data_IF_933660771642
#
_entry.id   IF_933660771642
#
_cell.length_a   1.000
_cell.length_b   1.000
_cell.length_c   1.000
_cell.angle_alpha   90.00
_cell.angle_beta   90.00
_cell.angle_gamma   90.00
#
_symmetry.space_group_name_H-M   'P 1'
#
loop_
_entity.id
_entity.type
_entity.pdbx_description
1 polymer ?
#
# COMPACT_ATOMS: atom_id res chain seq x y z
N UNK A 1 -29.73 18.06 5.29
CA UNK A 1 -29.00 17.09 6.87
C UNK A 1 -28.46 18.43 7.85
N UNK A 2 -28.82 18.04 8.68
CA UNK A 2 -28.13 18.99 10.43
C UNK A 2 -27.73 17.94 11.28
N UNK A 3 -26.68 18.67 11.85
CA UNK A 3 -25.90 18.02 12.83
C UNK A 3 -25.35 16.24 12.11
N UNK A 4 -25.50 15.54 13.17
CA UNK A 4 -24.68 14.22 13.11
C UNK A 4 -25.15 13.74 11.70
N UNK A 5 -25.68 13.73 11.03
CA UNK A 5 -26.47 13.55 9.91
C UNK A 5 -25.55 14.16 8.54
N UNK A 6 -25.17 15.21 8.50
CA UNK A 6 -24.04 15.76 7.49
C UNK A 6 -23.05 14.64 7.47
N UNK A 7 -22.44 14.60 6.14
CA UNK A 7 -21.01 13.81 5.46
C UNK A 7 -20.06 14.18 6.70
N UNK A 8 -19.75 15.34 6.57
CA UNK A 8 -18.53 15.96 7.01
C UNK A 8 -18.87 15.91 8.40
N UNK A 9 -19.86 15.53 9.28
CA UNK A 9 -20.42 15.62 10.90
C UNK A 9 -20.02 14.34 11.32
N UNK A 10 -19.95 12.91 9.64
CA UNK A 10 -20.23 12.09 10.11
C UNK A 10 -18.51 11.48 10.88
N UNK A 11 -18.43 10.59 12.21
CA UNK A 11 -17.24 10.62 12.50
C UNK A 11 -16.27 9.33 11.74
N UNK A 12 -17.22 8.72 10.88
CA UNK A 12 -16.20 7.97 10.18
C UNK A 12 -16.50 7.82 8.75
N UNK A 13 -15.99 9.17 8.58
CA UNK A 13 -15.77 9.45 7.12
C UNK A 13 -15.14 11.72 7.73
N UNK A 14 -13.97 11.56 6.33
CA UNK A 14 -13.20 12.26 7.20
C UNK A 14 -12.12 12.22 8.09
N UNK A 15 -11.51 11.37 8.17
CA UNK A 15 -10.84 10.97 9.00
C UNK A 15 -11.04 11.19 10.60
N UNK A 16 -12.03 11.47 11.00
CA UNK A 16 -12.68 12.15 12.09
C UNK A 16 -12.09 10.98 13.70
N UNK A 17 -12.71 10.60 14.04
CA UNK A 17 -12.44 9.62 15.67
C UNK A 17 -11.70 8.41 14.95
N UNK A 18 -12.06 8.35 14.22
CA UNK A 18 -11.51 6.92 13.45
C UNK A 18 -9.64 6.80 13.56
N UNK A 19 -9.24 7.98 13.06
CA UNK A 19 -7.49 8.50 12.87
C UNK A 19 -7.27 8.31 14.34
N UNK A 20 -6.13 7.31 14.01
CA UNK A 20 -5.50 6.80 15.02
C UNK A 20 -3.85 6.78 15.01
N UNK A 21 -2.46 7.05 15.27
CA UNK A 21 -1.02 6.67 14.92
C UNK A 21 -1.09 5.23 14.42
N UNK A 22 -0.45 4.64 13.18
CA UNK A 22 -0.16 3.61 12.83
C UNK A 22 0.99 2.89 14.21
N UNK A 23 0.97 1.92 14.56
CA UNK A 23 2.13 1.65 15.81
C UNK A 23 2.66 0.80 14.41
N UNK A 24 4.32 1.03 14.86
CA UNK A 24 4.82 0.79 13.38
C UNK A 24 6.07 -0.32 14.31
N UNK A 25 6.59 -1.38 14.07
CA UNK A 25 8.16 -1.50 14.45
C UNK A 25 9.16 -0.84 14.31
N UNK A 26 10.52 -0.64 14.96
CA UNK A 26 11.78 -0.29 14.37
C UNK A 26 11.94 -0.88 12.82
N UNK A 27 11.99 -0.34 11.93
CA UNK A 27 12.05 -1.02 10.31
C UNK A 27 14.18 -1.05 10.01
N UNK A 28 14.33 -1.02 11.22
CA UNK A 28 16.11 -1.54 11.22
C UNK A 28 16.06 -2.80 11.93
N UNK A 29 15.32 -3.38 11.90
CA UNK A 29 15.43 -5.05 12.97
C UNK A 29 15.18 -5.72 11.59
N UNK A 30 14.87 -4.65 10.34
CA UNK A 30 14.58 -5.39 9.24
C UNK A 30 15.62 -6.08 7.87
N UNK A 31 16.83 -4.84 8.87
CA UNK A 31 17.94 -4.25 7.99
C UNK A 31 18.21 -5.66 6.93
N UNK A 32 19.02 -5.49 5.62
CA UNK A 32 19.53 -6.44 5.35
C UNK A 32 20.86 -6.10 5.52
N UNK A 33 22.05 -6.98 5.90
CA UNK A 33 23.75 -6.93 6.24
C UNK A 33 24.16 -6.55 4.93
N UNK A 34 25.06 -5.86 4.29
CA UNK A 34 25.41 -5.31 3.00
C UNK A 34 26.82 -5.23 3.50
N UNK A 35 27.97 -6.22 3.36
CA UNK A 35 29.15 -6.22 4.16
C UNK A 35 29.84 -5.32 2.62
N UNK A 36 29.67 -5.36 1.81
CA UNK A 36 30.05 -4.26 0.69
C UNK A 36 29.04 -3.73 -0.44
N UNK A 37 28.87 -2.70 -1.09
CA UNK A 37 27.54 -2.91 -2.03
C UNK A 37 27.71 -4.02 -3.44
N UNK A 38 26.49 -4.09 -3.79
CA UNK A 38 26.70 -5.60 -4.37
C UNK A 38 27.16 -6.86 -3.88
N UNK A 39 27.64 -6.97 -2.73
CA UNK A 39 27.81 -8.55 -1.77
C UNK A 39 26.80 -9.16 -1.65
N UNK A 40 25.64 -8.92 -1.77
CA UNK A 40 24.54 -9.65 -1.39
C UNK A 40 23.15 -9.08 -2.30
N UNK A 41 22.60 -10.50 -2.32
CA UNK A 41 21.09 -10.08 -3.52
C UNK A 41 20.14 -10.95 -2.87
N UNK A 42 19.03 -9.54 -2.48
CA UNK A 42 17.38 -10.07 -1.22
C UNK A 42 16.48 -9.68 -2.70
N UNK A 43 15.69 -10.36 -2.37
CA UNK A 43 14.20 -10.12 -2.85
C UNK A 43 13.60 -9.39 -2.04
N UNK A 44 13.38 -7.86 -1.96
CA UNK A 44 12.94 -6.69 -1.45
C UNK A 44 11.47 -6.70 -0.82
N UNK A 45 10.74 -7.14 -1.66
CA UNK A 45 9.03 -7.68 -1.04
C UNK A 45 9.10 -8.29 0.31
N UNK A 46 10.00 -9.83 0.01
CA UNK A 46 10.20 -10.72 0.96
C UNK A 46 10.42 -10.29 2.44
N UNK A 47 11.43 -9.14 2.44
CA UNK A 47 11.88 -8.33 3.53
C UNK A 47 10.94 -7.56 4.03
N UNK A 48 10.28 -6.72 3.34
CA UNK A 48 8.94 -5.52 3.42
C UNK A 48 7.67 -6.28 3.88
N UNK A 49 7.69 -7.29 3.53
CA UNK A 49 6.62 -8.60 3.81
C UNK A 49 6.63 -8.94 5.63
N UNK A 50 8.10 -9.02 5.90
CA UNK A 50 8.29 -9.46 6.91
C UNK A 50 7.48 -8.00 8.23
N UNK A 51 8.55 -6.75 7.76
CA UNK A 51 7.66 -5.85 8.17
C UNK A 51 6.48 -5.58 8.29
N UNK A 52 5.77 -5.82 7.31
CA UNK A 52 4.57 -5.40 7.11
C UNK A 52 3.30 -6.63 8.45
N UNK A 53 4.04 -7.49 8.21
CA UNK A 53 3.63 -8.83 8.92
C UNK A 53 3.19 -8.14 10.44
N UNK A 54 4.70 -7.64 10.74
CA UNK A 54 4.90 -6.94 12.20
C UNK A 54 3.76 -5.70 12.46
N UNK A 55 3.73 -4.77 11.81
CA UNK A 55 2.35 -3.98 11.29
C UNK A 55 0.94 -4.22 11.97
N UNK A 56 0.81 -5.58 10.75
CA UNK A 56 -0.38 -5.96 11.12
C UNK A 56 -0.68 -6.77 12.42
N UNK A 57 0.41 -6.96 13.06
CA UNK A 57 0.28 -7.82 14.40
C UNK A 57 0.18 -7.03 15.64
N UNK A 58 0.90 -5.78 15.60
CA UNK A 58 0.96 -4.54 16.54
C UNK A 58 -0.53 -3.84 16.30
N UNK A 59 -1.37 -3.84 15.05
CA UNK A 59 -2.46 -2.94 14.99
C UNK A 59 -3.85 -4.01 14.77
N UNK A 60 -3.48 -5.21 15.44
CA UNK A 60 -4.46 -6.29 15.40
C UNK A 60 -5.72 -6.47 16.28
N UNK A 61 -5.76 -5.42 17.12
CA UNK A 61 -6.85 -4.83 18.35
C UNK A 61 -7.55 -3.36 17.62
N UNK A 62 -6.64 -2.99 17.16
CA UNK A 62 -7.29 -1.66 16.57
C UNK A 62 -7.95 -2.05 15.42
N UNK A 63 -7.59 -2.68 14.58
CA UNK A 63 -8.04 -3.23 12.80
C UNK A 63 -7.88 -2.47 11.67
N UNK A 64 -7.50 -1.34 12.06
CA UNK A 64 -6.85 0.01 11.54
C UNK A 64 -5.96 0.31 10.33
N UNK A 65 -5.65 -1.40 9.95
CA UNK A 65 -4.53 -1.46 8.77
C UNK A 65 -5.01 -2.33 8.04
N UNK A 66 -5.17 -2.34 6.55
CA UNK A 66 -5.08 -3.58 5.46
C UNK A 66 -4.50 -3.13 4.26
N UNK A 67 -4.36 -4.45 3.59
CA UNK A 67 -3.32 -5.02 2.28
C UNK A 67 -4.72 -4.93 1.36
N UNK A 68 -4.70 -4.27 0.24
CA UNK A 68 -5.28 -4.61 -0.33
C UNK A 68 -4.13 -4.55 -2.06
N UNK A 69 -5.18 -5.71 -3.13
CA UNK A 69 -4.30 -5.96 -4.18
C UNK A 69 -5.42 -6.94 -5.09
N UNK A 70 -4.92 -7.20 -6.34
CA UNK A 70 -5.83 -7.90 -7.16
C UNK A 70 -5.44 -9.53 -7.34
N UNK A 71 -5.78 -10.37 -6.20
CA UNK A 71 -5.23 -11.61 -6.03
C UNK A 71 -3.55 -11.76 -6.31
N UNK A 72 -2.84 -10.59 -5.53
CA UNK A 72 -1.54 -10.72 -6.04
C UNK A 72 -0.88 -10.99 -4.92
N UNK A 73 -0.79 -11.12 -3.43
CA UNK A 73 -0.13 -11.09 -2.18
C UNK A 73 0.56 -11.93 -2.33
N UNK A 74 0.85 -12.99 -2.80
CA UNK A 74 1.78 -14.07 -2.79
C UNK A 74 2.63 -13.90 -4.18
N UNK A 75 2.13 -13.49 -4.88
CA UNK A 75 3.32 -12.84 -6.31
C UNK A 75 3.50 -11.34 -6.37
N UNK A 76 3.46 -11.30 -5.78
CA UNK A 76 4.16 -9.69 -4.88
C UNK A 76 4.73 -10.19 -3.56
N UNK A 77 5.41 -11.65 -3.19
CA UNK A 77 6.26 -11.82 -2.16
C UNK A 77 6.07 -11.34 -0.58
N UNK A 78 4.80 -11.41 -0.79
CA UNK A 78 3.65 -10.70 0.37
C UNK A 78 2.98 -11.87 1.99
N UNK A 79 3.85 -13.08 1.44
CA UNK A 79 3.54 -14.16 2.03
C UNK A 79 3.96 -14.26 3.42
N UNK A 80 4.67 -13.71 4.03
CA UNK A 80 5.13 -13.48 5.16
C UNK A 80 3.93 -12.57 6.01
N UNK A 81 2.58 -12.21 5.37
CA UNK A 81 1.51 -11.73 6.32
C UNK A 81 0.92 -12.19 6.44
N UNK A 82 0.71 -13.48 5.64
CA UNK A 82 -0.01 -14.55 6.02
C UNK A 82 0.51 -15.17 7.75
N UNK A 83 0.99 -14.88 8.04
CA UNK A 83 1.41 -15.28 9.37
C UNK A 83 0.62 -14.33 9.91
N UNK A 84 0.15 -13.30 10.23
CA UNK A 84 -0.72 -12.34 11.14
C UNK A 84 -1.73 -12.08 10.59
N UNK A 85 -2.42 -12.62 9.51
CA UNK A 85 -3.67 -12.60 8.94
C UNK A 85 -3.94 -13.30 7.80
N UNK A 86 -4.92 -13.14 7.28
CA UNK A 86 -5.67 -13.86 6.28
C UNK A 86 -6.18 -12.65 5.29
N UNK A 87 -6.89 -13.55 3.53
CA UNK A 87 -7.63 -12.91 3.15
C UNK A 87 -8.98 -12.36 3.50
N UNK A 88 -10.23 -11.44 3.37
CA UNK A 88 -10.97 -11.07 3.96
C UNK A 88 -12.20 -11.92 3.23
N UNK A 89 -13.09 -12.88 3.44
CA UNK A 89 -13.76 -13.69 2.39
C UNK A 89 -15.17 -13.55 3.14
N UNK A 90 -15.90 -13.18 2.59
CA UNK A 90 -17.73 -12.75 2.67
C UNK A 90 -18.27 -14.03 2.49
N UNK A 91 -17.42 -14.89 1.92
CA UNK A 91 -18.50 -16.24 1.24
C UNK A 91 -18.23 -17.47 2.45
N UNK A 92 -19.22 -18.39 2.41
CA UNK A 92 -18.62 -19.74 2.43
C UNK A 92 -17.13 -20.19 2.55
N UNK A 93 -16.54 -20.80 3.68
CA UNK A 93 -15.55 -21.48 3.77
C UNK A 93 -15.16 -22.50 3.76
N UNK A 94 -15.13 -23.62 2.54
CA UNK A 94 -14.66 -24.67 2.52
C UNK A 94 -14.09 -25.39 2.75
N UNK A 95 -13.43 -27.06 3.34
CA UNK A 95 -12.71 -27.68 3.77
C UNK A 95 -11.45 -27.65 2.37
N UNK A 96 -10.05 -27.35 2.52
CA UNK A 96 -9.29 -26.89 1.92
C UNK A 96 -8.88 -25.59 1.12
N UNK A 97 -9.83 -24.42 1.64
CA UNK A 97 -9.71 -23.41 1.31
C UNK A 97 -8.21 -22.82 2.10
N UNK A 98 -7.33 -22.05 1.57
CA UNK A 98 -6.08 -21.60 2.24
C UNK A 98 -6.53 -20.34 2.05
N UNK A 99 -5.42 -19.75 3.69
CA UNK A 99 -5.51 -17.95 4.39
C UNK A 99 -7.07 -17.59 3.79
N UNK A 100 -7.61 -18.00 3.90
CA UNK A 100 -9.41 -17.71 3.98
C UNK A 100 -9.80 -16.99 5.78
N UNK A 101 -10.34 -15.65 5.57
CA UNK A 101 -11.29 -15.88 7.31
C UNK A 101 -12.41 -14.54 7.10
N UNK A 102 -13.17 -14.23 7.51
CA UNK A 102 -14.44 -13.12 7.84
C UNK A 102 -13.90 -12.25 8.27
N UNK A 103 -12.72 -11.84 8.55
CA UNK A 103 -12.17 -10.96 9.62
C UNK A 103 -10.95 -10.55 8.83
N UNK A 104 -10.37 -11.25 7.91
CA UNK A 104 -9.02 -10.75 7.42
C UNK A 104 -8.70 -9.61 7.14
N UNK A 105 -7.38 -9.49 7.02
CA UNK A 105 -6.95 -8.30 6.34
C UNK A 105 -6.13 -7.68 5.28
N UNK A 106 -6.54 -8.95 4.69
CA UNK A 106 -6.02 -8.57 3.23
C UNK A 106 -7.45 -8.73 2.34
N UNK A 107 -7.08 -7.89 1.34
CA UNK A 107 -8.29 -7.90 0.36
C UNK A 107 -7.96 -8.04 -0.79
N UNK A 108 -7.59 -9.41 -1.54
CA UNK A 108 -7.09 -9.57 -2.72
C UNK A 108 -7.99 -10.97 -3.40
N UNK A 109 -9.03 -10.85 -3.22
CA UNK A 109 -9.94 -12.18 -3.75
C UNK A 109 -10.28 -11.76 -5.05
N UNK A 110 -10.17 -10.62 -5.46
CA UNK A 110 -10.87 -10.07 -6.82
C UNK A 110 -9.63 -9.47 -7.72
N UNK A 111 -9.79 -9.77 -8.80
CA UNK A 111 -9.36 -9.26 -10.07
C UNK A 111 -9.39 -8.35 -10.42
N UNK A 112 -9.62 -6.74 -9.85
CA UNK A 112 -10.16 -5.83 -9.98
C UNK A 112 -9.16 -4.63 -9.65
N UNK A 113 -8.28 -4.03 -9.88
CA UNK A 113 -7.46 -2.72 -9.75
C UNK A 113 -7.86 -1.99 -8.90
N UNK A 114 -9.51 -1.51 -9.92
CA UNK A 114 -10.35 -0.36 -9.61
C UNK A 114 -11.02 -0.83 -8.06
N UNK A 115 -11.50 -1.81 -8.13
CA UNK A 115 -11.64 -2.62 -6.99
C UNK A 115 -10.87 -1.73 -5.76
N UNK A 116 -9.79 -2.46 -5.55
CA UNK A 116 -9.22 -2.61 -4.43
C UNK A 116 -8.57 -1.33 -4.31
N UNK A 117 -8.16 -0.14 -5.48
CA UNK A 117 -7.82 1.39 -5.10
C UNK A 117 -9.05 2.00 -4.74
N UNK A 118 -10.66 1.60 -5.31
CA UNK A 118 -12.10 2.23 -4.56
C UNK A 118 -11.86 1.83 -3.34
N UNK A 119 -11.81 0.88 -2.69
CA UNK A 119 -11.77 0.06 -1.11
C UNK A 119 -10.69 1.04 -0.92
N UNK A 120 -9.52 0.88 -0.84
CA UNK A 120 -8.32 1.46 0.09
C UNK A 120 -8.87 2.90 0.10
N UNK A 121 -9.29 3.81 -1.02
CA UNK A 121 -9.54 5.40 -0.87
C UNK A 121 -10.74 5.42 0.51
N UNK A 122 -11.98 4.87 0.14
CA UNK A 122 -12.72 4.69 1.55
C UNK A 122 -12.57 4.07 2.52
N UNK A 123 -11.59 3.36 2.55
CA UNK A 123 -10.81 3.05 4.12
C UNK A 123 -10.25 3.78 4.75
N UNK A 124 -9.60 5.09 4.05
CA UNK A 124 -8.80 5.54 4.49
C UNK A 124 -9.31 6.90 4.74
N UNK A 125 -10.26 6.88 3.90
CA UNK A 125 -11.42 8.40 4.33
C UNK A 125 -12.18 7.70 5.81
N UNK A 126 -12.23 6.88 6.24
CA UNK A 126 -12.87 6.11 7.56
C UNK A 126 -11.66 6.64 8.17
N UNK A 127 -10.61 7.11 8.76
CA UNK A 127 -9.82 7.44 9.47
C UNK A 127 -8.49 6.50 9.23
N UNK A 128 -8.41 4.82 8.89
CA UNK A 128 -7.76 3.84 8.96
C UNK A 128 -6.69 4.11 7.97
N UNK A 129 -5.78 2.88 8.23
CA UNK A 129 -4.43 2.93 6.99
C UNK A 129 -4.44 1.76 6.18
N UNK A 130 -3.36 2.09 5.05
CA UNK A 130 -3.59 0.74 4.30
C UNK A 130 -2.15 0.91 2.95
N UNK A 131 -2.12 0.14 2.61
CA UNK A 131 -1.98 0.17 1.16
C UNK A 131 -2.20 -1.01 -0.01
N UNK A 132 -2.13 -0.57 -1.51
CA UNK A 132 -2.39 -1.09 -2.28
C UNK A 132 -1.00 -1.48 -3.11
N UNK A 133 -1.38 -3.03 -3.39
CA UNK A 133 0.29 -3.57 -3.79
C UNK A 133 -0.05 -4.38 -5.43
N UNK A 134 0.49 -3.54 -6.32
CA UNK A 134 0.19 -4.15 -7.78
C UNK A 134 1.27 -4.47 -8.71
N UNK A 135 1.00 -4.87 -10.16
CA UNK A 135 2.04 -4.32 -10.80
C UNK A 135 2.47 -2.99 -11.77
N UNK A 136 3.26 -2.57 -11.75
CA UNK A 136 3.13 -1.27 -12.49
C UNK A 136 3.19 -1.61 -14.14
N UNK A 137 3.25 -2.49 -14.80
CA UNK A 137 2.62 -2.99 -15.62
C UNK A 137 1.34 -2.85 -15.71
N UNK A 138 0.43 -2.99 -14.98
CA UNK A 138 -1.35 -3.10 -14.63
C UNK A 138 -1.54 -1.89 -13.99
N UNK A 139 -1.01 -1.08 -13.17
CA UNK A 139 -1.60 -0.09 -12.28
C UNK A 139 -2.24 1.18 -13.10
N UNK A 140 -1.57 1.44 -14.69
CA UNK A 140 -2.45 2.10 -15.30
C UNK A 140 -3.82 2.58 -15.18
N UNK A 141 -4.63 1.48 -14.58
CA UNK A 141 -6.12 1.42 -15.11
C UNK A 141 -6.78 1.79 -13.86
N UNK A 142 -6.05 2.37 -12.80
CA UNK A 142 -6.80 3.11 -11.92
C UNK A 142 -6.14 4.33 -12.02
N UNK A 143 -5.36 5.01 -12.76
CA UNK A 143 -4.50 6.70 -12.82
C UNK A 143 -5.72 7.51 -12.76
N UNK A 144 -6.44 7.25 -13.61
CA UNK A 144 -7.92 8.70 -12.84
C UNK A 144 -8.36 8.34 -11.78
N UNK A 145 -8.54 7.26 -11.12
CA UNK A 145 -9.07 7.85 -9.74
C UNK A 145 -7.70 8.06 -9.06
N UNK A 146 -7.18 7.84 -9.03
CA UNK A 146 -5.24 8.59 -8.24
C UNK A 146 -5.30 9.70 -8.35
N UNK A 147 -5.55 10.43 -9.65
CA UNK A 147 -5.95 11.55 -9.85
C UNK A 147 -6.77 12.22 -9.40
N UNK A 148 -8.08 11.39 -9.18
CA UNK A 148 -9.22 12.25 -8.78
C UNK A 148 -8.70 12.32 -6.81
N UNK A 149 -8.26 11.37 -6.32
CA UNK A 149 -7.74 11.69 -5.16
C UNK A 149 -6.55 12.47 -4.82
N UNK A 150 -5.93 12.56 -5.59
CA UNK A 150 -5.11 13.24 -5.10
C UNK A 150 -5.34 15.19 -5.16
N UNK A 151 -6.69 15.26 -6.34
CA UNK A 151 -7.27 16.85 -6.50
C UNK A 151 -8.11 16.63 -4.90
N UNK A 152 -8.49 15.81 -4.69
CA UNK A 152 -9.20 15.83 -3.33
C UNK A 152 -8.64 16.25 -2.23
N UNK A 153 -7.90 15.54 -1.92
CA UNK A 153 -6.64 15.42 -1.16
C UNK A 153 -6.09 17.29 -1.46
N UNK A 154 -5.88 17.92 -2.15
CA UNK A 154 -5.87 19.18 -2.44
C UNK A 154 -6.47 20.19 -2.50
N UNK A 155 -8.11 19.76 -2.83
CA UNK A 155 -8.98 21.28 -2.17
C UNK A 155 -9.35 20.59 -0.67
N UNK A 156 -9.21 19.77 -0.02
CA UNK A 156 -9.28 19.24 1.16
C UNK A 156 -8.33 19.93 2.07
N UNK A 157 -7.14 19.93 1.66
CA UNK A 157 -6.30 20.57 2.73
C UNK A 157 -6.40 22.13 2.79
N UNK A 158 -6.78 22.54 2.26
CA UNK A 158 -7.62 24.13 2.14
C UNK A 158 -9.20 24.76 2.99
N UNK A 159 -9.46 23.46 3.81
CA UNK A 159 -10.62 23.54 4.33
C UNK A 159 -9.97 23.22 5.51
N UNK A 160 -10.65 24.16 6.46
CA UNK A 160 -10.08 23.76 8.09
C UNK A 160 -11.39 23.11 8.53
N UNK A 161 -12.27 22.56 8.79
CA UNK A 161 -12.92 21.44 8.88
C UNK A 161 -12.66 20.16 8.80
N UNK A 162 -11.84 19.84 7.88
CA UNK A 162 -11.28 18.90 7.46
C UNK A 162 -9.99 17.99 8.28
N UNK A 163 -10.41 17.02 8.47
CA UNK A 163 -8.85 15.94 8.99
C UNK A 163 -8.37 15.64 8.30
N UNK A 164 -6.74 16.05 8.55
CA UNK A 164 -5.76 14.81 7.72
C UNK A 164 -6.79 13.37 7.83
N UNK A 165 -6.25 12.94 6.65
CA UNK A 165 -6.32 11.07 6.57
C UNK A 165 -5.01 10.98 6.70
N UNK A 166 -4.94 9.40 6.77
CA UNK A 166 -3.20 8.66 6.35
C UNK A 166 -3.25 8.77 4.65
N UNK A 167 -2.37 8.26 4.18
CA UNK A 167 -1.77 8.61 2.58
C UNK A 167 -2.25 7.63 2.24
N UNK A 168 -2.58 7.51 0.89
CA UNK A 168 -2.47 6.45 -0.03
C UNK A 168 -1.68 6.04 -1.09
N UNK A 169 -1.06 4.52 -0.64
CA UNK A 169 0.38 4.08 -0.59
C UNK A 169 0.15 3.56 -1.83
N UNK A 170 0.83 3.46 -2.83
CA UNK A 170 0.59 2.14 -3.98
C UNK A 170 1.95 1.94 -3.61
N UNK A 171 2.36 0.26 -3.75
CA UNK A 171 3.40 -0.54 -4.09
C UNK A 171 3.21 -1.15 -5.22
N UNK A 172 4.34 -0.50 -6.45
CA UNK A 172 4.31 -0.81 -7.72
C UNK A 172 5.55 -2.13 -7.61
N UNK A 173 5.07 -3.35 -8.28
CA UNK A 173 6.21 -4.19 -8.48
C UNK A 173 6.25 -5.14 -9.83
N UNK A 174 7.01 -5.68 -10.62
CA UNK A 174 6.65 -6.20 -11.99
C UNK A 174 6.91 -4.84 -13.09
N UNK A 175 8.17 -4.64 -12.75
CA UNK A 175 8.64 -3.12 -13.18
C UNK A 175 8.71 -3.38 -14.68
N UNK A 176 7.85 -2.27 -15.26
CA UNK A 176 7.91 -2.54 -16.85
C UNK A 176 9.48 -2.34 -17.65
N UNK A 177 9.80 -1.83 -17.21
CA UNK A 177 11.71 -1.74 -17.99
C UNK A 177 12.33 -2.88 -17.44
N UNK A 178 11.98 -3.94 -16.32
CA UNK A 178 12.52 -5.26 -16.55
C UNK A 178 11.57 -5.83 -17.31
N UNK A 179 10.90 -5.83 -17.91
CA UNK A 179 9.34 -6.66 -18.83
C UNK A 179 9.06 -7.75 -17.77
N UNK A 180 8.92 -7.43 -16.72
CA UNK A 180 8.05 -8.73 -15.29
C UNK A 180 6.71 -8.73 -15.39
N UNK A 181 5.84 -9.44 -16.10
CA UNK A 181 4.57 -9.20 -16.38
C UNK A 181 4.30 -10.68 -16.88
N UNK A 182 3.18 -10.53 -16.97
CA UNK A 182 2.34 -12.38 -17.68
C UNK A 182 2.70 -12.10 -18.67
N UNK A 183 2.70 -11.32 -19.50
CA UNK A 183 3.04 -11.09 -21.34
C UNK A 183 3.03 -10.03 -21.45
N UNK A 184 4.00 -9.81 -22.33
CA UNK A 184 4.41 -8.27 -23.05
C UNK A 184 2.78 -7.72 -23.75
N UNK A 185 1.64 -8.53 -24.23
CA UNK A 185 0.57 -8.25 -24.78
C UNK A 185 -0.28 -7.24 -23.90
N UNK A 186 0.06 -7.65 -22.33
CA UNK A 186 -0.45 -6.84 -21.32
C UNK A 186 -0.33 -5.42 -20.79
N UNK A 187 1.02 -5.00 -20.94
CA UNK A 187 1.20 -4.32 -20.68
C UNK A 187 0.62 -3.04 -20.80
N UNK A 188 0.65 -1.93 -20.08
CA UNK A 188 -0.18 -0.92 -20.13
C UNK A 188 1.16 0.62 -19.27
N UNK A 189 1.93 0.83 -19.84
CA UNK A 189 2.93 1.51 -19.29
C UNK A 189 2.30 3.35 -19.25
N UNK A 190 3.39 3.69 -18.17
CA UNK A 190 2.73 5.52 -18.26
C UNK A 190 2.35 6.05 -16.88
N UNK A 191 2.09 5.02 -16.11
CA UNK A 191 1.65 5.44 -14.89
C UNK A 191 2.50 6.37 -14.34
N UNK A 192 3.60 6.09 -13.91
CA UNK A 192 5.02 6.90 -13.81
C UNK A 192 4.78 8.44 -14.05
N UNK A 193 4.72 8.41 -15.33
CA UNK A 193 4.92 9.34 -16.37
C UNK A 193 3.55 10.70 -15.45
N UNK A 194 2.15 9.85 -15.75
CA UNK A 194 1.40 10.48 -15.21
C UNK A 194 1.71 11.05 -13.87
N UNK A 195 1.83 10.32 -12.79
CA UNK A 195 2.37 10.42 -11.12
C UNK A 195 3.25 11.51 -11.34
N UNK A 196 4.74 11.35 -11.47
CA UNK A 196 5.57 12.36 -12.35
C UNK A 196 5.38 13.92 -12.13
N UNK A 197 4.50 14.08 -13.07
CA UNK A 197 3.49 15.40 -13.37
C UNK A 197 2.71 15.99 -12.62
N UNK A 198 2.46 15.27 -11.10
CA UNK A 198 1.56 15.69 -10.36
C UNK A 198 2.13 16.39 -9.37
N UNK A 199 1.58 17.68 -8.41
CA UNK A 199 2.16 18.27 -7.61
C UNK A 199 3.16 17.54 -6.51
N UNK A 200 4.05 17.79 -6.14
CA UNK A 200 5.07 17.36 -5.15
C UNK A 200 4.18 17.79 -3.47
N UNK A 201 3.43 18.69 -3.66
CA UNK A 201 2.84 19.14 -1.83
C UNK A 201 2.00 17.70 -1.49
N UNK A 202 1.04 16.96 -2.70
CA UNK A 202 0.70 16.01 -3.04
C UNK A 202 0.78 14.60 -2.83
N UNK A 203 1.58 14.52 -4.04
CA UNK A 203 2.24 12.95 -4.86
C UNK A 203 3.43 13.11 -4.69
N UNK A 204 4.21 11.72 -4.10
CA UNK A 204 5.55 11.51 -4.45
C UNK A 204 5.73 10.28 -4.32
N UNK A 205 6.74 10.00 -5.77
CA UNK A 205 7.57 9.18 -6.10
C UNK A 205 8.49 8.98 -5.54
N UNK A 206 8.86 7.00 -4.95
CA UNK A 206 10.02 6.90 -4.79
C UNK A 206 10.50 5.65 -5.41
N UNK A 207 11.74 5.35 -5.61
CA UNK A 207 12.16 4.61 -6.64
C UNK A 207 13.62 3.73 -5.68
N UNK A 208 13.47 3.08 -4.46
CA UNK A 208 14.65 2.94 -3.55
C UNK A 208 14.82 1.68 -4.47
N UNK A 209 16.51 2.05 -4.44
CA UNK A 209 17.37 0.86 -5.12
C UNK A 209 17.64 -0.62 -4.38
N UNK A 210 17.51 -0.64 -3.20
CA UNK A 210 17.12 -1.99 -2.06
C UNK A 210 16.40 -1.81 -1.53
N UNK A 211 16.76 -2.91 -0.55
CA UNK A 211 15.75 -3.47 0.71
C UNK A 211 15.43 -2.62 1.74
N UNK A 212 16.77 -1.66 2.04
CA UNK A 212 17.22 -1.18 3.21
C UNK A 212 16.55 0.32 2.84
N UNK A 213 16.75 0.83 1.66
CA UNK A 213 16.20 2.46 1.52
C UNK A 213 14.33 2.12 1.26
N UNK A 214 13.94 0.98 0.32
CA UNK A 214 12.14 0.32 0.92
C UNK A 214 11.84 0.38 2.09
N UNK A 215 12.49 -0.36 3.25
CA UNK A 215 12.13 -0.59 4.36
C UNK A 215 11.92 1.17 5.16
N UNK A 216 12.90 1.93 4.91
CA UNK A 216 12.61 3.48 5.41
C UNK A 216 11.65 4.37 4.69
N UNK A 217 11.72 4.34 3.25
CA UNK A 217 10.79 5.04 2.34
C UNK A 217 9.40 4.14 2.75
N UNK A 218 8.92 2.56 3.08
CA UNK A 218 7.72 2.48 3.48
C UNK A 218 7.13 2.88 4.76
N UNK A 219 8.02 2.47 5.93
CA UNK A 219 7.90 2.92 6.92
C UNK A 219 7.19 4.59 7.52
N UNK A 220 8.27 5.57 6.47
CA UNK A 220 7.95 7.07 6.49
C UNK A 220 6.27 6.76 5.74
N UNK A 221 6.13 6.27 4.46
CA UNK A 221 4.66 6.31 3.76
C UNK A 221 3.82 5.89 4.73
N UNK A 222 3.75 4.95 5.07
CA UNK A 222 2.37 4.30 6.05
C UNK A 222 1.61 5.17 7.47
N UNK A 223 3.09 6.08 7.71
CA UNK A 223 3.16 6.84 8.63
C UNK A 223 2.34 8.26 8.43
N UNK A 224 2.62 8.95 7.17
CA UNK A 224 2.25 10.27 6.15
C UNK A 224 1.08 10.14 6.19
N UNK A 225 0.56 11.55 6.05
CA UNK A 225 -0.76 11.62 5.83
C UNK A 225 -1.03 12.60 5.02
N UNK A 226 -2.09 12.89 4.06
CA UNK A 226 -2.85 13.79 2.97
C UNK A 226 -1.49 13.82 1.97
N UNK A 227 -0.90 12.67 1.62
CA UNK A 227 -0.65 11.71 0.60
C UNK A 227 -0.91 10.95 -0.75
N UNK A 228 -0.43 11.07 -1.82
CA UNK A 228 -0.04 10.13 -2.87
C UNK A 228 0.98 9.27 -2.36
N UNK A 229 1.91 8.39 -2.10
CA UNK A 229 2.93 8.24 -2.16
C UNK A 229 2.61 6.77 -3.15
N UNK A 230 4.03 6.73 -4.22
CA UNK A 230 4.05 5.68 -5.07
C UNK A 230 5.58 5.28 -4.68
N UNK A 231 5.57 4.02 -4.32
CA UNK A 231 6.41 2.99 -4.29
C UNK A 231 7.34 2.14 -5.50
N UNK A 232 7.91 2.33 -6.27
CA UNK A 232 8.30 1.18 -6.90
C UNK A 232 9.48 0.53 -6.87
N UNK A 233 9.38 -0.90 -6.62
CA UNK A 233 10.04 -2.36 -5.80
C UNK A 233 10.14 -3.03 -6.80
N UNK A 234 11.35 -4.27 -6.59
CA UNK A 234 11.30 -5.25 -7.14
C UNK A 234 10.99 -6.68 -6.53
N UNK A 235 10.17 -7.67 -7.30
CA UNK A 235 9.85 -9.00 -6.35
C UNK A 235 11.09 -9.92 -6.91
N UNK A 236 11.49 -9.28 -7.20
CA UNK A 236 12.54 -10.40 -7.95
C UNK A 236 14.35 -10.26 -6.97
N UNK A 237 15.20 -11.29 -7.23
CA UNK A 237 16.63 -10.86 -6.59
C UNK A 237 17.13 -9.65 -7.45
N UNK A 238 17.79 -8.90 -6.54
CA UNK A 238 18.90 -7.79 -6.70
C UNK A 238 19.85 -7.40 -6.01
N UNK A 239 20.46 -7.36 -6.58
CA UNK A 239 21.99 -6.43 -5.52
C UNK A 239 21.43 -5.59 -4.80
N UNK A 240 22.30 -5.69 -3.38
CA UNK A 240 21.55 -4.46 -2.43
C UNK A 240 23.08 -3.83 -2.35
N UNK A 241 22.56 -2.29 -2.03
CA UNK A 241 23.80 -1.49 -1.87
C UNK A 241 24.21 -0.79 -1.06
N UNK A 242 23.01 0.11 -0.16
CA UNK A 242 23.42 0.74 0.92
C UNK A 242 23.04 0.16 2.45
N UNK A 243 23.82 -0.39 3.31
CA UNK A 243 23.88 -0.05 4.70
C UNK A 243 22.53 0.96 5.36
N UNK A 244 21.79 0.38 6.36
CA UNK A 244 20.76 0.78 7.18
C UNK A 244 21.68 2.09 8.34
#
# INVERSE_FOLDING_TARGET
PTGDRRLAANPHANGGKLLRDLRTPDFKQYAVDIPFPGSVEKQDMIELGGYIRDVLKLNADAKNFRIFGPDETMSNRLYKCFEATQRDWNSTIIPGDEFLAHDGRIMDSMLSEHMCEGWLEGYLLTGRHGFFASYESFIRVVDSMVAQHAKWLKVCSQLPWRQSIASLNLILTSNVWQQDHNGFTHQDPGFLDHIANKKADVVRLYLPPDTNCLLSCFDHCVRSRDYVNVLVTSKHPRPQWLTM
#
